data_IF_907937540938
#
_entry.id   IF_907937540938
#
_cell.length_a   1.000
_cell.length_b   1.000
_cell.length_c   1.000
_cell.angle_alpha   90.00
_cell.angle_beta   90.00
_cell.angle_gamma   90.00
#
_symmetry.space_group_name_H-M   'P 1'
#
loop_
_entity.id
_entity.type
_entity.pdbx_description
1 polymer ?
#
# COMPACT_ATOMS: atom_id res chain seq x y z
N UNK A 1 -3.62 14.45 -4.12
CA UNK A 1 -2.85 14.66 -4.89
C UNK A 1 -2.23 13.42 -6.28
N UNK A 2 -1.70 13.97 -7.24
CA UNK A 2 -1.57 13.07 -8.08
C UNK A 2 0.27 12.86 -8.25
N UNK A 3 0.58 12.00 -7.46
CA UNK A 3 2.23 11.75 -7.68
C UNK A 3 2.90 10.54 -9.02
N UNK A 4 3.52 10.76 -9.29
CA UNK A 4 4.36 10.23 -10.46
C UNK A 4 5.42 9.59 -10.49
N UNK A 5 5.90 8.48 -10.52
CA UNK A 5 7.32 7.94 -10.45
C UNK A 5 7.50 7.04 -11.61
N UNK A 6 9.00 7.35 -12.42
CA UNK A 6 9.25 7.08 -13.64
C UNK A 6 9.67 5.36 -13.40
N UNK A 7 9.04 4.64 -12.88
CA UNK A 7 9.37 3.14 -12.63
C UNK A 7 8.37 2.05 -12.22
N UNK A 8 8.64 0.79 -12.16
CA UNK A 8 7.33 0.49 -11.54
C UNK A 8 7.85 0.16 -10.21
N UNK A 9 6.89 -0.37 -9.23
CA UNK A 9 7.57 -0.69 -7.86
C UNK A 9 8.07 -1.56 -7.75
N UNK A 10 9.42 -1.91 -6.82
CA UNK A 10 9.73 -2.79 -6.27
C UNK A 10 9.00 -4.07 -5.76
N UNK A 11 9.82 -4.88 -5.46
CA UNK A 11 9.39 -6.03 -4.77
C UNK A 11 9.16 -5.63 -3.10
N UNK A 12 8.28 -5.59 -2.63
CA UNK A 12 8.80 -5.76 -1.32
C UNK A 12 8.55 -6.96 -0.12
N UNK A 13 9.47 -7.03 0.65
CA UNK A 13 10.02 -7.75 1.65
C UNK A 13 9.53 -7.63 2.92
N UNK A 14 8.42 -8.66 3.13
CA UNK A 14 8.16 -8.29 4.46
C UNK A 14 9.44 -8.43 5.68
N UNK A 15 9.10 -8.06 7.01
CA UNK A 15 9.98 -8.11 7.84
C UNK A 15 10.32 -10.16 8.43
N UNK A 16 11.55 -10.16 8.68
CA UNK A 16 11.85 -12.34 8.86
C UNK A 16 12.45 -11.57 10.22
N UNK A 17 12.59 -12.98 10.73
CA UNK A 17 13.29 -12.86 12.17
C UNK A 17 14.81 -13.64 11.49
N UNK A 18 15.68 -12.71 12.71
CA UNK A 18 17.00 -13.63 12.84
C UNK A 18 17.33 -14.83 12.64
N UNK A 19 18.18 -15.40 12.40
CA UNK A 19 18.55 -16.93 12.06
C UNK A 19 18.51 -17.46 13.76
N UNK A 20 18.38 -16.64 14.87
CA UNK A 20 18.02 -16.90 16.20
C UNK A 20 16.97 -16.36 16.77
N UNK A 21 15.91 -15.90 15.82
CA UNK A 21 14.70 -15.50 16.28
C UNK A 21 14.56 -14.23 17.50
N UNK A 22 15.89 -13.88 17.81
CA UNK A 22 15.59 -12.66 18.34
C UNK A 22 15.19 -11.25 17.92
N UNK A 23 15.16 -10.99 16.59
CA UNK A 23 14.92 -10.14 16.39
C UNK A 23 14.17 -10.09 14.46
N UNK A 24 13.11 -9.19 14.37
CA UNK A 24 13.06 -9.47 13.13
C UNK A 24 13.85 -7.87 11.86
N UNK A 25 13.93 -8.64 11.19
CA UNK A 25 14.23 -7.65 9.73
C UNK A 25 13.45 -6.88 9.07
N UNK A 26 13.69 -5.54 8.82
CA UNK A 26 12.91 -5.09 8.14
C UNK A 26 13.57 -4.12 7.06
N UNK A 27 13.24 -4.69 5.90
CA UNK A 27 14.16 -4.05 4.83
C UNK A 27 13.84 -2.73 4.55
N UNK A 28 14.95 -2.15 4.31
CA UNK A 28 14.97 -0.66 4.15
C UNK A 28 15.52 -1.16 2.90
N UNK A 29 15.30 -1.20 1.48
CA UNK A 29 15.50 -1.14 0.36
C UNK A 29 16.07 -0.07 -0.47
N UNK A 30 17.47 0.10 -1.28
CA UNK A 30 17.75 1.33 -2.32
C UNK A 30 16.70 2.18 -2.64
N UNK A 31 15.61 0.95 -3.29
CA UNK A 31 14.60 1.50 -4.16
C UNK A 31 13.42 1.95 -3.31
N UNK A 32 13.43 1.98 -1.89
CA UNK A 32 12.16 2.51 -1.33
C UNK A 32 12.38 3.82 -0.81
N UNK A 33 14.27 4.05 -0.87
CA UNK A 33 14.81 5.20 0.27
C UNK A 33 14.52 6.09 -1.59
N UNK A 34 14.89 5.54 -2.69
CA UNK A 34 15.13 6.42 -3.87
C UNK A 34 13.40 7.21 -4.18
N UNK A 35 12.34 5.73 -3.81
CA UNK A 35 11.01 6.46 -4.38
C UNK A 35 10.84 7.21 -3.16
N UNK A 36 10.77 7.46 -1.74
CA UNK A 36 10.59 8.30 -0.82
C UNK A 36 11.16 9.28 -1.01
N UNK A 37 12.44 9.38 -1.42
CA UNK A 37 12.92 10.70 -1.79
C UNK A 37 12.13 11.56 -3.21
N UNK A 38 11.87 10.98 -4.27
CA UNK A 38 11.14 11.04 -5.46
C UNK A 38 9.79 11.62 -5.17
N UNK A 39 9.20 11.01 -4.40
CA UNK A 39 7.80 11.68 -3.99
C UNK A 39 7.83 12.58 -3.31
N UNK A 40 8.78 12.94 -2.08
CA UNK A 40 8.86 13.99 -1.02
C UNK A 40 9.16 15.33 -2.26
N UNK A 41 10.05 15.38 -3.33
CA UNK A 41 10.59 16.08 -3.91
C UNK A 41 8.92 16.62 -4.62
N UNK A 42 8.27 15.52 -5.00
CA UNK A 42 7.40 15.88 -5.76
C UNK A 42 5.94 16.95 -5.09
N UNK A 43 5.95 15.82 -3.95
CA UNK A 43 5.11 16.64 -3.61
C UNK A 43 5.44 18.27 -2.55
N UNK A 44 6.67 18.54 -2.11
CA UNK A 44 7.41 19.61 -1.85
C UNK A 44 6.90 21.04 -3.61
N UNK A 45 7.48 20.55 -4.44
CA UNK A 45 7.19 21.10 -5.54
C UNK A 45 5.86 21.71 -6.13
N UNK A 46 4.82 20.68 -5.43
CA UNK A 46 3.86 20.81 -6.16
C UNK A 46 2.46 21.65 -5.32
N UNK A 47 3.68 22.30 -3.74
CA UNK A 47 3.10 22.53 -2.57
C UNK A 47 1.63 21.94 -1.57
N UNK A 48 2.27 20.76 -1.78
CA UNK A 48 1.31 19.54 -0.72
C UNK A 48 1.88 19.14 0.33
N UNK A 49 1.14 19.02 1.45
CA UNK A 49 1.41 18.79 2.51
C UNK A 49 0.96 17.13 2.56
N UNK A 50 1.48 16.54 4.45
CA UNK A 50 0.71 15.76 4.50
C UNK A 50 -0.80 15.47 4.95
N UNK A 51 -1.58 14.76 4.56
CA UNK A 51 -2.88 14.70 5.20
C UNK A 51 -3.10 14.09 6.26
N UNK A 52 -4.01 14.85 7.21
CA UNK A 52 -4.52 14.90 8.20
C UNK A 52 -5.82 13.83 8.01
N UNK A 53 -6.02 13.12 8.83
CA UNK A 53 -7.13 12.14 9.26
C UNK A 53 -7.13 10.72 8.26
N UNK A 54 -8.48 10.35 7.89
CA UNK A 54 -8.49 9.18 6.40
C UNK A 54 -7.80 9.20 5.32
N UNK A 55 -7.40 8.26 4.36
CA UNK A 55 -6.67 8.92 3.56
C UNK A 55 -6.76 7.81 2.37
N UNK A 56 -7.17 7.99 1.06
CA UNK A 56 -7.63 7.72 -0.52
C UNK A 56 -5.76 7.25 -1.16
N UNK A 57 -6.01 6.18 -0.95
CA UNK A 57 -5.04 5.83 -2.17
C UNK A 57 -5.21 4.86 -3.17
N UNK A 58 -5.43 5.39 -4.32
CA UNK A 58 -5.11 4.40 -5.74
C UNK A 58 -3.83 4.42 -6.89
N UNK A 59 -3.54 3.91 -7.35
CA UNK A 59 -2.37 3.62 -7.97
C UNK A 59 -2.66 2.61 -9.59
N UNK A 60 -1.57 3.05 -10.40
CA UNK A 60 -2.07 2.62 -11.78
C UNK A 60 -0.26 2.17 -11.97
N UNK A 61 -0.41 0.61 -12.29
CA UNK A 61 1.04 0.25 -12.41
C UNK A 61 1.27 -0.30 -13.87
N UNK A 62 2.32 0.64 -14.44
CA UNK A 62 3.00 0.35 -15.95
C UNK A 62 4.32 -0.44 -15.36
N UNK A 63 4.99 -0.93 -16.63
CA UNK A 63 6.50 -1.36 -16.52
C UNK A 63 7.07 0.08 -17.34
N UNK A 64 6.48 1.04 -17.10
CA UNK A 64 7.07 2.49 -17.21
C UNK A 64 7.34 3.29 -16.20
N UNK A 65 6.35 2.83 -15.35
CA UNK A 65 5.73 4.61 -14.38
C UNK A 65 4.70 3.75 -13.49
N UNK A 66 4.71 4.16 -12.27
CA UNK A 66 3.67 4.04 -11.46
C UNK A 66 2.78 5.37 -11.36
N UNK A 67 1.61 5.64 -10.98
CA UNK A 67 1.04 6.67 -10.97
C UNK A 67 0.24 6.53 -9.27
N UNK A 68 0.07 7.66 -8.91
CA UNK A 68 -0.44 7.77 -7.55
C UNK A 68 -0.94 9.00 -7.57
N UNK A 69 -2.60 8.37 -6.69
CA UNK A 69 -3.72 9.59 -7.05
C UNK A 69 -3.97 9.28 -5.01
N UNK A 70 -3.57 10.42 -4.04
CA UNK A 70 -3.60 10.36 -2.91
C UNK A 70 -4.51 11.82 -2.26
N UNK A 71 -5.33 11.02 -1.38
CA UNK A 71 -6.29 12.79 -1.19
C UNK A 71 -7.16 11.73 0.24
N UNK A 72 -7.61 13.20 0.77
CA UNK A 72 -8.58 13.17 1.87
C UNK A 72 -9.76 12.14 1.56
N UNK A 73 -10.04 10.68 2.64
CA UNK A 73 -11.05 10.22 1.96
C UNK A 73 -12.20 10.82 3.10
N UNK A 74 -13.21 11.21 2.53
CA UNK A 74 -14.19 11.96 3.14
C UNK A 74 -15.41 10.71 3.18
N UNK A 75 -16.09 10.71 4.24
CA UNK A 75 -17.54 10.20 4.84
C UNK A 75 -16.82 8.35 5.11
N UNK A 76 -15.29 8.29 4.98
CA UNK A 76 -15.24 7.02 5.24
C UNK A 76 -13.87 7.16 6.96
N UNK A 77 -14.28 6.42 7.66
CA UNK A 77 -13.32 6.22 8.76
C UNK A 77 -12.89 4.78 9.17
N UNK A 78 -12.30 4.27 10.05
CA UNK A 78 -11.44 3.30 10.09
C UNK A 78 -12.67 2.91 11.59
N UNK A 79 -12.95 1.31 11.22
CA UNK A 79 -14.21 1.36 12.37
C UNK A 79 -13.46 0.95 13.65
N UNK A 80 -14.36 1.13 14.85
CA UNK A 80 -13.95 0.64 16.15
C UNK A 80 -13.80 -0.76 15.46
N UNK A 81 -12.86 -0.95 16.56
CA UNK A 81 -12.38 -3.00 16.93
C UNK A 81 -11.52 -3.36 15.75
N UNK A 82 -11.04 -2.73 14.63
CA UNK A 82 -10.71 -3.19 13.92
C UNK A 82 -8.99 -2.35 13.69
N UNK A 83 -7.72 -3.30 14.45
CA UNK A 83 -6.90 -2.15 14.88
C UNK A 83 -6.01 -2.30 13.48
N UNK A 84 -6.13 -3.47 12.50
CA UNK A 84 -5.18 -4.35 11.34
C UNK A 84 -4.98 -3.04 10.43
N UNK A 85 -3.94 -3.02 9.61
CA UNK A 85 -4.09 -2.12 8.27
C UNK A 85 -4.88 -2.58 7.54
N UNK A 86 -5.40 -1.55 6.39
CA UNK A 86 -6.07 -2.07 5.55
C UNK A 86 -5.91 -2.96 4.85
N UNK A 87 -3.96 -3.02 3.91
CA UNK A 87 -3.47 -3.71 3.07
C UNK A 87 -3.23 -4.73 4.06
N UNK A 88 -2.85 -5.12 5.06
CA UNK A 88 -2.71 -6.18 5.98
C UNK A 88 -3.74 -7.27 6.22
N UNK A 89 -5.06 -6.24 5.93
CA UNK A 89 -6.38 -6.89 5.82
C UNK A 89 -6.73 -7.72 4.41
N UNK A 90 -6.39 -7.13 3.65
CA UNK A 90 -6.39 -7.15 2.01
C UNK A 90 -5.59 -8.11 1.85
N UNK A 91 -4.46 -8.50 2.42
CA UNK A 91 -3.92 -9.85 2.11
C UNK A 91 -3.93 -10.57 2.67
N UNK A 92 -4.91 -10.58 3.97
CA UNK A 92 -5.47 -11.82 4.57
C UNK A 92 -6.00 -12.64 3.99
N UNK A 93 -7.17 -11.95 2.92
CA UNK A 93 -7.87 -12.31 2.21
C UNK A 93 -7.94 -12.69 1.14
N UNK A 94 -6.51 -12.27 0.51
CA UNK A 94 -6.07 -12.97 -1.18
C UNK A 94 -5.36 -13.86 -0.56
N UNK A 95 -4.60 -14.37 0.37
CA UNK A 95 -4.04 -15.46 0.81
C UNK A 95 -5.14 -16.66 1.31
N UNK A 96 -6.47 -16.05 1.97
CA UNK A 96 -7.38 -17.21 2.01
C UNK A 96 -7.70 -17.81 0.61
N UNK A 97 -8.12 -16.98 -0.45
CA UNK A 97 -8.70 -16.86 -2.28
C UNK A 97 -8.16 -17.43 -2.66
N UNK A 98 -6.62 -17.74 -2.29
CA UNK A 98 -5.64 -18.46 -2.84
C UNK A 98 -6.05 -19.99 -2.72
N UNK A 99 -6.04 -20.64 -3.59
CA UNK A 99 -5.81 -22.34 -3.53
C UNK A 99 -7.69 -22.62 -3.79
N UNK A 100 -8.54 -21.80 -2.88
CA UNK A 100 -10.02 -22.06 -3.38
C UNK A 100 -10.94 -20.95 -4.46
N UNK A 101 -10.15 -20.13 -4.91
CA UNK A 101 -10.52 -18.88 -6.02
C UNK A 101 -10.05 -18.86 -7.00
N UNK A 102 -8.33 -18.94 -6.84
CA UNK A 102 -7.33 -18.72 -7.90
C UNK A 102 -6.25 -20.03 -7.69
N UNK A 103 -5.15 -19.98 -8.56
CA UNK A 103 -4.07 -20.62 -8.17
C UNK A 103 -2.85 -20.04 -7.46
N UNK A 104 -2.84 -18.89 -8.11
CA UNK A 104 -1.42 -18.06 -7.48
C UNK A 104 -1.73 -16.89 -7.61
N UNK A 105 -1.57 -15.71 -6.24
CA UNK A 105 -1.54 -14.24 -6.56
C UNK A 105 -1.13 -13.50 -7.32
N UNK A 106 -0.24 -14.02 -8.43
CA UNK A 106 0.07 -13.89 -9.42
C UNK A 106 -0.63 -13.64 -10.46
N UNK A 107 -2.46 -13.94 -10.75
CA UNK A 107 -3.26 -13.68 -11.49
C UNK A 107 -4.30 -12.52 -10.66
N UNK A 108 -3.65 -11.93 -9.48
CA UNK A 108 -5.09 -11.04 -9.49
C UNK A 108 -4.46 -9.70 -10.02
N UNK A 109 -4.68 -9.52 -10.67
CA UNK A 109 -4.39 -8.07 -11.61
C UNK A 109 -4.82 -6.85 -11.27
N UNK A 110 -6.04 -6.72 -10.28
CA UNK A 110 -6.99 -5.38 -9.99
C UNK A 110 -7.97 -5.96 -8.51
N UNK A 111 -7.42 -4.75 -7.62
CA UNK A 111 -7.65 -5.10 -6.18
C UNK A 111 -8.28 -3.71 -5.52
N UNK A 112 -9.42 -3.99 -4.90
CA UNK A 112 -9.95 -3.14 -4.17
C UNK A 112 -10.60 -3.26 -2.59
N UNK A 113 -10.20 -2.09 -2.14
CA UNK A 113 -10.48 -2.66 -0.48
C UNK A 113 -10.73 -1.03 0.49
N UNK A 114 -11.70 -0.84 1.02
CA UNK A 114 -12.23 0.09 1.70
C UNK A 114 -13.19 -0.43 3.32
N UNK A 115 -12.80 0.16 3.96
CA UNK A 115 -13.68 0.66 5.09
C UNK A 115 -15.01 0.75 5.01
N UNK A 116 -16.23 0.03 5.61
CA UNK A 116 -17.31 0.66 5.58
C UNK A 116 -17.96 0.85 6.99
N UNK A 117 -18.96 2.00 7.57
CA UNK A 117 -19.20 2.24 8.82
C UNK A 117 -20.50 1.28 8.80
N UNK A 118 -21.20 1.12 7.42
CA UNK A 118 -22.36 0.53 7.33
C UNK A 118 -22.53 -0.72 7.75
N UNK A 119 -23.29 -1.76 8.51
CA UNK A 119 -23.30 -3.10 8.29
C UNK A 119 -24.30 -3.48 7.36
N UNK A 120 -24.04 -4.47 6.78
CA UNK A 120 -24.62 -5.35 5.64
C UNK A 120 -25.81 -5.59 5.60
#
# INVERSE_FOLDING_TARGET
MRLTVPLPPAHYERPRPNRDHSKFYSPHTPALVDWRTLLTNQMRLGGHSKIEGPVSVEMTISPTETIILVGAAHGVTRPEGIRADLDNIAKFVLDALEGPAYFDDLQVVHMAATFTKETP
#
